data_IF_662200688867
#
_entry.id   IF_662200688867
#
_cell.length_a   1.000
_cell.length_b   1.000
_cell.length_c   1.000
_cell.angle_alpha   90.00
_cell.angle_beta   90.00
_cell.angle_gamma   90.00
#
_symmetry.space_group_name_H-M   'P 1'
#
loop_
_entity.id
_entity.type
_entity.pdbx_description
1 polymer ?
#
# COMPACT_ATOMS: atom_id res chain seq x y z
N UNK A 1 6.11 -11.06 -6.27
CA UNK A 1 7.53 -12.19 -5.75
C UNK A 1 8.42 -12.31 -6.52
N UNK A 2 8.01 -12.99 -8.09
CA UNK A 2 9.29 -13.25 -9.54
C UNK A 2 10.24 -12.02 -9.48
N UNK A 3 9.60 -10.60 -9.35
CA UNK A 3 10.65 -9.51 -9.33
C UNK A 3 11.37 -9.53 -8.19
N UNK A 4 11.01 -9.15 -7.18
CA UNK A 4 11.79 -8.87 -5.30
C UNK A 4 13.15 -10.64 -6.05
N UNK A 5 12.20 -11.58 -5.91
CA UNK A 5 13.33 -12.69 -5.94
C UNK A 5 14.46 -12.67 -7.03
N UNK A 6 14.55 -12.07 -8.15
CA UNK A 6 15.30 -12.03 -9.35
C UNK A 6 15.96 -10.52 -9.02
N UNK A 7 15.49 -9.70 -7.54
CA UNK A 7 16.54 -8.62 -7.14
C UNK A 7 17.11 -8.93 -6.02
N UNK A 8 17.14 -10.55 -5.68
CA UNK A 8 17.44 -10.99 -4.77
C UNK A 8 17.21 -11.14 -3.15
N UNK A 9 15.97 -10.65 -3.26
CA UNK A 9 15.40 -10.79 -2.07
C UNK A 9 14.73 -12.36 -1.61
N UNK A 10 15.43 -12.96 -0.43
CA UNK A 10 14.59 -14.07 -0.26
C UNK A 10 13.03 -14.54 -0.14
N UNK A 11 12.82 -15.55 -0.94
CA UNK A 11 11.12 -15.75 -0.86
C UNK A 11 10.53 -15.97 0.51
N UNK A 12 11.23 -16.33 1.29
CA UNK A 12 10.65 -16.10 3.00
C UNK A 12 10.45 -14.63 3.17
N UNK A 13 11.16 -13.93 3.20
CA UNK A 13 10.85 -12.88 3.89
C UNK A 13 9.83 -12.22 2.39
N UNK A 14 9.76 -12.14 1.29
CA UNK A 14 9.13 -11.44 0.25
C UNK A 14 7.86 -12.01 0.19
N UNK A 15 7.23 -13.50 1.18
CA UNK A 15 6.00 -14.00 1.29
C UNK A 15 5.36 -13.74 2.78
N UNK A 16 6.41 -13.59 3.52
CA UNK A 16 6.15 -12.38 4.78
C UNK A 16 5.70 -11.26 4.52
N UNK A 17 6.98 -10.48 3.87
CA UNK A 17 6.33 -8.83 4.30
C UNK A 17 5.32 -8.31 3.36
N UNK A 18 5.27 -9.01 2.06
CA UNK A 18 4.40 -8.30 0.72
C UNK A 18 2.67 -8.42 1.19
N UNK A 19 2.39 -9.31 1.60
CA UNK A 19 0.89 -9.93 2.54
C UNK A 19 0.63 -8.81 3.48
N UNK A 20 1.61 -8.65 4.40
CA UNK A 20 1.36 -7.20 5.39
C UNK A 20 1.60 -6.13 5.40
N UNK A 21 2.68 -5.67 3.87
CA UNK A 21 2.60 -4.66 3.32
C UNK A 21 1.36 -4.38 2.42
N UNK A 22 0.98 -5.07 2.03
CA UNK A 22 -0.25 -4.68 1.20
C UNK A 22 -1.31 -4.48 1.82
N UNK A 23 -1.42 -4.83 3.58
CA UNK A 23 -2.62 -4.49 4.55
C UNK A 23 -2.31 -3.16 5.10
N UNK A 24 -1.25 -2.75 6.22
CA UNK A 24 -0.60 -2.30 6.27
C UNK A 24 -0.30 -0.93 5.75
N UNK A 25 0.44 -0.79 4.90
CA UNK A 25 1.63 0.20 4.13
C UNK A 25 0.78 0.52 2.77
N UNK A 26 -0.66 0.81 3.34
CA UNK A 26 -0.96 1.80 1.90
C UNK A 26 -0.86 3.68 1.84
N UNK A 27 0.62 3.77 2.15
CA UNK A 27 1.34 4.92 2.41
C UNK A 27 0.66 6.02 1.09
N UNK A 28 0.31 5.80 -0.21
CA UNK A 28 -0.04 6.22 -1.35
C UNK A 28 -0.82 6.55 -1.73
N UNK A 29 -2.31 5.17 -0.49
CA UNK A 29 -3.70 5.78 -0.85
C UNK A 29 -4.00 6.83 0.72
N UNK A 30 -3.08 7.14 1.36
CA UNK A 30 -3.34 7.93 2.25
C UNK A 30 -3.11 9.18 1.90
N UNK A 31 -1.96 9.60 1.56
CA UNK A 31 -1.39 10.81 0.86
C UNK A 31 -2.05 11.29 -0.11
N UNK A 32 -2.64 10.38 -1.12
CA UNK A 32 -3.51 11.03 -1.39
C UNK A 32 -5.19 11.11 -1.15
N UNK A 33 -5.69 10.91 -0.53
CA UNK A 33 -6.84 10.74 0.48
C UNK A 33 -6.35 12.53 1.27
N UNK A 34 -5.37 12.82 1.89
CA UNK A 34 -4.88 13.97 2.35
C UNK A 34 -5.01 14.85 1.73
N UNK A 35 -4.50 15.17 0.35
CA UNK A 35 -4.31 15.91 -0.60
C UNK A 35 -5.69 16.06 -1.65
N UNK A 36 -6.31 15.35 -1.65
CA UNK A 36 -7.47 15.23 -2.15
C UNK A 36 -8.52 15.69 -1.05
N UNK A 37 -8.92 15.41 -0.36
CA UNK A 37 -9.89 16.12 1.14
C UNK A 37 -9.18 17.77 0.84
N UNK A 38 -7.74 18.36 1.20
CA UNK A 38 -7.41 19.13 1.37
C UNK A 38 -8.02 19.87 0.18
N UNK A 39 -7.79 19.33 -1.03
CA UNK A 39 -7.56 20.25 -2.38
C UNK A 39 -9.42 20.85 -2.22
N UNK A 40 -10.29 19.81 -2.10
CA UNK A 40 -11.91 19.45 -2.20
C UNK A 40 -12.28 21.05 -1.61
N UNK A 41 -11.69 20.88 0.23
CA UNK A 41 -11.35 21.75 0.39
C UNK A 41 -11.70 23.47 0.25
N UNK A 42 -9.94 23.70 -0.35
CA UNK A 42 -10.15 24.39 -1.16
C UNK A 42 -10.93 25.28 -2.50
N UNK A 43 -10.84 23.65 -2.86
CA UNK A 43 -11.74 24.17 -4.28
C UNK A 43 -13.49 24.72 -3.54
N UNK A 44 -13.98 24.04 -2.76
CA UNK A 44 -15.11 24.63 -1.95
C UNK A 44 -15.36 25.83 -1.32
N UNK A 45 -14.15 26.51 -1.10
CA UNK A 45 -13.93 27.99 -0.75
C UNK A 45 -14.00 27.79 0.75
N UNK A 46 -13.49 26.49 1.55
CA UNK A 46 -13.53 26.21 2.74
C UNK A 46 -12.38 26.18 3.95
N UNK A 47 -12.62 27.68 4.88
CA UNK A 47 -10.71 27.34 5.20
C UNK A 47 -10.20 26.29 6.15
N UNK A 48 -9.95 25.44 6.00
CA UNK A 48 -9.42 24.71 7.49
C UNK A 48 -8.07 25.10 7.75
N UNK A 49 -8.14 25.31 8.97
CA UNK A 49 -7.10 25.76 9.87
C UNK A 49 -6.00 24.44 10.09
N UNK A 50 -4.63 25.02 10.79
CA UNK A 50 -3.88 24.18 11.14
C UNK A 50 -3.72 22.96 11.74
N UNK A 51 -5.30 23.23 12.82
CA UNK A 51 -5.28 22.15 13.66
C UNK A 51 -6.39 21.38 12.92
N UNK A 52 -7.00 21.74 12.04
CA UNK A 52 -7.77 20.99 11.43
C UNK A 52 -7.08 20.29 10.48
N UNK A 53 -6.14 20.41 9.81
CA UNK A 53 -5.30 19.96 8.42
C UNK A 53 -4.56 18.27 9.63
N UNK A 54 -3.97 19.07 10.75
CA UNK A 54 -3.45 18.41 11.16
C UNK A 54 -4.58 17.27 11.80
N UNK A 55 -5.37 17.19 12.63
CA UNK A 55 -6.55 16.21 12.36
C UNK A 55 -6.82 15.31 11.62
N UNK A 56 -6.94 15.71 10.83
CA UNK A 56 -7.57 15.80 9.51
C UNK A 56 -6.76 14.07 8.92
N UNK A 57 -5.37 14.47 8.77
CA UNK A 57 -3.75 13.79 9.05
C UNK A 57 -3.83 12.14 9.48
N UNK A 58 -3.95 12.93 10.85
CA UNK A 58 -4.63 11.91 12.09
C UNK A 58 -5.73 10.99 11.83
N UNK A 59 -6.87 11.46 11.39
CA UNK A 59 -7.73 10.71 11.22
C UNK A 59 -7.57 9.67 10.35
N UNK A 60 -7.36 10.14 8.86
CA UNK A 60 -6.77 9.35 7.83
C UNK A 60 -5.78 7.89 8.09
N UNK A 61 -4.55 8.61 8.48
CA UNK A 61 -3.33 7.74 9.05
C UNK A 61 -4.20 6.40 10.01
N UNK A 62 -5.08 6.93 10.84
CA UNK A 62 -6.12 5.81 11.91
C UNK A 62 -6.75 4.93 10.58
N UNK A 63 -7.56 5.45 9.97
CA UNK A 63 -8.51 4.94 9.26
C UNK A 63 -7.48 4.34 8.07
N UNK A 64 -6.38 4.22 7.88
CA UNK A 64 -5.55 3.60 6.49
C UNK A 64 -5.62 2.38 7.02
N UNK A 65 -5.73 1.37 7.78
CA UNK A 65 -5.22 0.59 8.40
C UNK A 65 -7.03 -0.37 7.82
N UNK A 66 -7.74 -0.03 8.32
CA UNK A 66 -9.27 -0.64 7.96
C UNK A 66 -9.57 -0.20 6.30
N UNK A 67 -8.56 0.33 5.27
CA UNK A 67 -8.79 0.37 3.75
C UNK A 67 -8.36 -1.30 3.02
N UNK A 68 -7.37 -1.96 3.93
CA UNK A 68 -7.36 -3.66 3.50
C UNK A 68 -8.41 -4.32 3.03
N UNK A 69 -8.61 -4.30 1.53
CA UNK A 69 -9.49 -5.39 1.24
C UNK A 69 -11.10 -4.65 0.41
N UNK A 70 -10.99 -3.50 1.05
CA UNK A 70 -12.55 -2.87 0.67
C UNK A 70 -12.40 -2.29 -0.89
N UNK A 71 -13.06 -2.71 -1.97
CA UNK A 71 -13.05 -2.09 -3.14
C UNK A 71 -13.32 -0.37 -3.13
N UNK A 72 -12.51 0.50 -3.72
CA UNK A 72 -12.71 1.80 -3.97
C UNK A 72 -12.90 2.42 -2.77
N UNK A 73 -12.25 1.61 -1.30
CA UNK A 73 -11.85 2.22 -0.42
C UNK A 73 -11.69 4.11 0.02
N UNK A 74 -11.22 4.08 -1.11
CA UNK A 74 -10.68 5.56 -1.21
C UNK A 74 -11.73 7.22 -1.53
N UNK A 75 -12.26 6.13 -2.44
CA UNK A 75 -14.13 7.31 -2.64
C UNK A 75 -14.60 7.24 -1.02
N UNK A 76 -15.19 6.64 -0.41
CA UNK A 76 -15.62 6.26 0.67
C UNK A 76 -15.11 6.96 1.70
N UNK A 77 -13.64 6.62 2.15
CA UNK A 77 -12.66 7.50 2.89
C UNK A 77 -13.09 8.88 3.13
N UNK A 78 -12.52 9.35 1.62
CA UNK A 78 -12.80 10.87 1.44
C UNK A 78 -14.31 11.68 1.38
N UNK A 79 -14.92 10.87 0.63
CA UNK A 79 -16.76 11.22 1.43
C UNK A 79 -16.67 11.31 2.82
N UNK A 80 -16.53 10.45 3.80
CA UNK A 80 -16.44 10.34 5.40
C UNK A 80 -15.76 11.64 5.77
N UNK A 81 -14.47 11.79 5.13
CA UNK A 81 -13.54 12.87 5.48
C UNK A 81 -14.23 14.17 5.39
N UNK A 82 -14.76 14.69 4.16
CA UNK A 82 -15.49 15.69 3.67
C UNK A 82 -16.56 15.81 4.66
N UNK A 83 -17.67 14.85 5.14
CA UNK A 83 -19.15 15.14 5.79
C UNK A 83 -18.08 15.54 7.24
N UNK A 84 -17.45 14.94 7.81
CA UNK A 84 -16.25 14.65 9.14
C UNK A 84 -16.09 16.35 9.19
N UNK A 85 -15.51 17.16 8.14
CA UNK A 85 -15.03 18.78 8.36
C UNK A 85 -15.77 19.59 7.55
N UNK A 86 -17.15 19.27 7.19
CA UNK A 86 -18.17 19.85 6.89
C UNK A 86 -17.84 20.82 6.06
N UNK A 87 -17.34 19.69 5.08
CA UNK A 87 -17.03 20.22 3.51
C UNK A 87 -17.79 20.02 2.43
N UNK A 88 -18.70 20.67 1.69
CA UNK A 88 -19.53 20.02 0.79
C UNK A 88 -19.32 18.49 -0.01
N UNK A 89 -19.87 17.29 0.11
CA UNK A 89 -19.43 16.11 -1.03
C UNK A 89 -19.83 16.58 -2.20
N UNK A 90 -20.47 17.26 -2.94
CA UNK A 90 -20.28 17.80 -3.86
C UNK A 90 -19.17 18.33 -4.76
N UNK A 91 -18.16 18.43 -3.97
CA UNK A 91 -16.82 18.73 -4.46
C UNK A 91 -15.92 16.93 -4.78
N UNK A 92 -16.21 15.99 -4.27
CA UNK A 92 -16.07 14.57 -4.76
C UNK A 92 -15.94 14.76 -6.25
N UNK A 93 -16.98 15.29 -7.15
CA UNK A 93 -16.89 15.11 -8.57
C UNK A 93 -16.11 15.70 -9.26
N UNK A 94 -15.23 16.84 -8.33
CA UNK A 94 -13.96 16.95 -9.00
C UNK A 94 -12.83 15.78 -9.18
N UNK A 95 -12.83 14.63 -8.13
CA UNK A 95 -12.13 13.51 -8.37
C UNK A 95 -12.44 12.83 -9.21
N UNK A 96 -14.03 12.19 -9.09
CA UNK A 96 -14.35 11.20 -10.17
C UNK A 96 -13.69 11.27 -11.43
N UNK A 97 -13.67 12.38 -12.15
CA UNK A 97 -12.91 12.53 -13.48
C UNK A 97 -11.11 11.85 -13.35
N UNK A 98 -10.90 12.34 -12.41
CA UNK A 98 -9.33 11.90 -12.49
C UNK A 98 -8.90 10.79 -11.91
N UNK A 99 -10.21 10.60 -10.81
CA UNK A 99 -9.83 8.79 -9.62
C UNK A 99 -9.35 7.92 -10.57
N UNK A 100 -9.48 7.22 -11.78
CA UNK A 100 -9.07 6.02 -12.22
C UNK A 100 -7.26 6.11 -12.72
N UNK A 101 -7.01 7.26 -12.84
CA UNK A 101 -5.77 7.66 -13.23
C UNK A 101 -4.94 7.83 -11.82
N UNK A 102 -5.79 8.48 -11.18
CA UNK A 102 -4.85 8.72 -10.00
C UNK A 102 -5.17 7.14 -8.89
N UNK A 103 -5.98 6.31 -8.99
CA UNK A 103 -5.80 5.03 -8.39
C UNK A 103 -4.53 4.13 -9.07
N UNK A 104 -4.24 4.23 -10.38
CA UNK A 104 -3.29 3.34 -10.59
C UNK A 104 -2.03 3.81 -9.72
N UNK A 105 -2.03 5.22 -9.91
CA UNK A 105 -0.47 5.71 -9.09
C UNK A 105 -0.41 5.63 -8.00
N UNK A 106 -1.94 5.33 -7.10
CA UNK A 106 -1.56 5.00 -5.72
C UNK A 106 -1.39 3.41 -5.60
N UNK A 107 -1.76 2.75 -6.08
CA UNK A 107 -1.56 1.46 -6.54
C UNK A 107 -0.07 1.35 -6.70
N UNK A 108 1.02 1.90 -8.06
CA UNK A 108 1.85 1.65 -8.09
C UNK A 108 2.75 2.23 -6.61
N UNK A 109 2.56 3.63 -6.27
CA UNK A 109 3.25 3.45 -5.21
C UNK A 109 3.20 2.83 -3.92
N UNK A 110 2.30 2.18 -3.62
CA UNK A 110 2.09 1.07 -2.73
C UNK A 110 3.02 -0.07 -3.13
N UNK A 111 2.59 -0.53 -3.95
CA UNK A 111 3.81 -1.40 -4.49
C UNK A 111 5.61 -1.53 -4.12
N UNK A 112 5.59 0.03 -5.03
CA UNK A 112 6.70 0.13 -4.96
C UNK A 112 7.50 0.47 -3.49
N UNK A 113 6.71 0.81 -2.22
CA UNK A 113 7.06 0.92 -0.58
C UNK A 113 7.02 -0.55 -0.40
N UNK A 114 6.20 -1.08 -0.68
CA UNK A 114 6.50 -2.58 -0.31
C UNK A 114 7.81 -3.10 -0.71
N UNK A 115 7.64 -3.19 -2.13
CA UNK A 115 8.98 -4.08 -2.57
C UNK A 115 10.50 -3.26 -1.82
N UNK A 116 10.37 -1.92 -1.88
CA UNK A 116 11.39 -1.55 -0.98
C UNK A 116 11.56 -2.21 0.04
N UNK A 117 10.47 -2.05 1.09
CA UNK A 117 10.50 -2.63 1.96
C UNK A 117 11.06 -3.98 2.41
N UNK A 118 10.21 -4.95 1.59
CA UNK A 118 11.01 -6.10 1.49
C UNK A 118 12.31 -6.12 0.79
N UNK A 119 13.35 -5.52 0.83
CA UNK A 119 14.25 -5.74 -0.05
C UNK A 119 14.98 -4.74 0.91
N UNK A 120 15.03 -3.81 1.64
CA UNK A 120 15.48 -3.24 3.39
C UNK A 120 15.47 -4.34 4.15
N UNK A 121 14.62 -5.06 4.39
CA UNK A 121 14.51 -6.34 5.35
C UNK A 121 15.34 -6.84 4.93
N UNK A 122 15.21 -7.84 3.50
CA UNK A 122 16.11 -8.99 3.67
C UNK A 122 17.64 -8.54 3.75
N UNK A 123 17.88 -7.54 3.35
CA UNK A 123 19.10 -6.94 3.23
C UNK A 123 19.67 -6.72 4.65
N UNK A 124 18.61 -6.64 5.66
CA UNK A 124 18.92 -6.43 7.33
C UNK A 124 19.54 -7.73 7.97
N UNK A 125 18.39 -8.68 7.67
CA UNK A 125 18.31 -9.88 7.72
C UNK A 125 19.53 -10.94 7.30
N UNK A 126 20.42 -10.33 6.52
CA UNK A 126 21.48 -10.64 5.66
C UNK A 126 21.01 -11.67 4.57
N UNK A 127 19.74 -11.99 4.54
CA UNK A 127 19.27 -13.10 3.57
C UNK A 127 18.65 -12.47 2.15
N UNK A 128 19.54 -11.35 1.56
CA UNK A 128 19.63 -10.45 0.35
C UNK A 128 21.04 -11.32 -0.58
N UNK A 129 20.66 -12.06 -1.85
CA UNK A 129 21.08 -12.81 -2.15
C UNK A 129 22.26 -12.43 -3.54
N UNK A 130 23.42 -11.33 -3.24
CA UNK A 130 23.66 -10.34 -4.04
C UNK A 130 24.93 -9.22 -3.57
N UNK A 131 25.80 -9.25 -4.63
CA UNK A 131 26.49 -7.76 -4.10
C UNK A 131 25.82 -6.56 -4.35
N UNK A 132 25.29 -5.59 -3.39
CA UNK A 132 25.27 -4.37 -3.28
C UNK A 132 23.44 -4.52 -3.39
N UNK A 133 22.76 -4.04 -4.55
CA UNK A 133 21.20 -3.49 -5.11
C UNK A 133 21.13 -4.89 -5.84
N UNK A 134 22.24 -5.58 -6.34
CA UNK A 134 22.18 -6.36 -7.52
C UNK A 134 22.23 -7.61 -7.05
N UNK A 135 21.80 -8.83 -7.50
CA UNK A 135 21.20 -10.51 -6.86
C UNK A 135 20.42 -10.84 -7.03
N UNK A 136 20.77 -12.68 -7.05
CA UNK A 136 19.90 -13.42 -7.86
C UNK A 136 19.62 -14.31 -6.69
N UNK A 137 17.94 -14.56 -5.67
CA UNK A 137 18.03 -14.88 -5.08
C UNK A 137 17.97 -16.80 -5.47
N UNK A 138 18.40 -17.55 -4.99
CA UNK A 138 18.91 -18.58 -5.43
C UNK A 138 17.15 -19.70 -5.67
N UNK A 139 17.40 -19.84 -6.91
CA UNK A 139 15.89 -20.29 -7.92
C UNK A 139 16.00 -21.51 -7.02
N UNK A 140 15.00 -21.61 -6.20
CA UNK A 140 14.41 -23.12 -5.70
C UNK A 140 16.05 -24.20 -5.51
N UNK A 141 16.31 -24.23 -4.47
CA UNK A 141 17.05 -25.36 -4.25
C UNK A 141 16.00 -26.47 -3.97
N UNK A 142 16.19 -27.95 -4.68
CA UNK A 142 15.50 -28.90 -4.54
C UNK A 142 14.62 -29.46 -3.61
N UNK A 143 14.94 -28.74 -2.53
CA UNK A 143 14.18 -29.16 -1.10
C UNK A 143 13.40 -28.13 -0.98
N UNK A 144 12.92 -27.45 -1.43
CA UNK A 144 11.85 -26.61 -1.53
C UNK A 144 10.65 -26.75 -2.13
N UNK A 145 11.00 -27.33 -3.33
CA UNK A 145 10.16 -28.04 -3.87
C UNK A 145 9.49 -29.31 -3.71
N UNK A 146 10.18 -29.98 -2.72
CA UNK A 146 9.30 -31.09 -1.79
C UNK A 146 8.36 -31.26 -0.42
N UNK A 147 8.87 -29.42 -0.37
CA UNK A 147 8.06 -29.34 0.73
C UNK A 147 6.43 -28.72 0.29
N UNK A 148 6.69 -28.21 -1.22
CA UNK A 148 5.18 -27.30 -1.42
C UNK A 148 4.34 -28.63 -2.17
N UNK A 149 4.92 -29.41 -2.36
CA UNK A 149 4.45 -30.65 -3.32
C UNK A 149 3.90 -32.01 -1.91
N UNK A 150 4.42 -32.19 -0.66
CA UNK A 150 4.00 -32.40 0.55
C UNK A 150 2.86 -31.77 1.20
N UNK A 151 3.16 -30.45 1.27
CA UNK A 151 1.83 -29.68 1.91
C UNK A 151 0.56 -29.95 0.36
N UNK A 152 0.77 -29.83 -1.04
CA UNK A 152 -0.35 -29.87 -1.57
C UNK A 152 -0.96 -31.17 -1.50
N UNK A 153 -0.14 -32.22 -1.25
CA UNK A 153 -1.28 -33.19 -0.71
C UNK A 153 -2.09 -33.75 0.26
N UNK A 154 -1.63 -33.40 1.61
CA UNK A 154 -1.83 -33.14 2.20
C UNK A 154 -3.22 -32.49 2.03
N UNK A 155 -3.42 -31.44 1.62
CA UNK A 155 -4.73 -30.16 1.89
C UNK A 155 -5.44 -30.83 0.87
N UNK A 156 -5.25 -31.66 0.11
CA UNK A 156 -6.38 -32.61 -0.51
C UNK A 156 -6.71 -33.90 -0.35
N UNK A 157 -6.26 -34.59 0.96
CA UNK A 157 -6.73 -35.60 1.65
C UNK A 157 -7.98 -35.29 2.46
#
# INVERSE_FOLDING_TARGET
MNKLEKFGVSPKIASFVLPIGYSFNLVGSMAYCSFATVFIAQACNVHLSMGEQITMLLILMLTSKGMAGVPRASMVVIAATLNQFNIPEAGLILLMGVDPFLDMGRSATNVMSNAMGAAIVSRWEGEHFGAGCRGVAPINTPEQKRSASENSEVAMS
#
